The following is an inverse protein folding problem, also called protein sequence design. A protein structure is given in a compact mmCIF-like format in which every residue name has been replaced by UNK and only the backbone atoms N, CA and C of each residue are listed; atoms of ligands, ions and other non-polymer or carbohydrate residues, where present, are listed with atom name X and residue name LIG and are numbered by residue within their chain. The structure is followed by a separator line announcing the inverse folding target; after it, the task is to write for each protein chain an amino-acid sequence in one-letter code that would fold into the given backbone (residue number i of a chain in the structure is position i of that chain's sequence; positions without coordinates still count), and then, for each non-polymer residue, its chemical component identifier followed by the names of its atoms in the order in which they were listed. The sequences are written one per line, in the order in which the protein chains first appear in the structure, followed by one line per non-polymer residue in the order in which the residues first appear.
data_IF_189193567764
#
_entry.id   IF_189193567764
#
_cell.length_a   1.000
_cell.length_b   1.000
_cell.length_c   1.000
_cell.angle_alpha   90.00
_cell.angle_beta   90.00
_cell.angle_gamma   90.00
#
_symmetry.space_group_name_H-M   'P 1'
#
loop_
_entity.id
_entity.type
_entity.pdbx_description
1 polymer ?
#
# COMPACT_ATOMS: atom_id res chain seq x y z
N UNK A 1 15.06 7.12 6.60
CA UNK A 1 14.82 6.95 5.14
C UNK A 1 15.52 7.69 4.53
N UNK A 2 16.05 7.24 2.79
CA UNK A 2 16.44 8.32 2.38
C UNK A 2 15.47 9.74 2.32
N UNK A 3 16.17 10.73 2.32
CA UNK A 3 15.58 12.35 1.95
C UNK A 3 15.81 12.85 0.70
N UNK A 4 15.35 13.46 -0.33
CA UNK A 4 15.72 13.55 -0.94
C UNK A 4 14.99 15.55 -1.28
N UNK A 5 15.60 16.38 -1.91
CA UNK A 5 15.05 17.79 -1.48
C UNK A 5 13.51 17.93 -2.38
N UNK A 6 12.87 18.85 -1.95
CA UNK A 6 11.73 18.71 -2.87
C UNK A 6 12.08 19.44 -3.91
N UNK A 7 11.45 19.32 -4.57
CA UNK A 7 11.82 20.40 -6.24
C UNK A 7 10.70 21.59 -6.34
N UNK A 8 11.41 22.44 -6.51
CA UNK A 8 10.62 23.69 -7.15
C UNK A 8 9.54 23.40 -8.52
N UNK A 9 8.29 24.13 -8.46
CA UNK A 9 7.90 23.86 -10.06
C UNK A 9 8.41 24.58 -11.15
N UNK A 10 8.98 25.91 -10.79
CA UNK A 10 9.70 26.42 -11.64
C UNK A 10 10.74 25.74 -12.21
N UNK A 11 11.99 24.88 -11.88
CA UNK A 11 13.06 24.17 -11.97
C UNK A 11 12.75 22.62 -12.63
N UNK A 12 11.25 22.21 -12.20
CA UNK A 12 10.64 20.86 -12.69
C UNK A 12 10.96 20.74 -13.83
N UNK A 13 11.51 20.99 -14.83
CA UNK A 13 11.48 20.61 -16.38
C UNK A 13 12.97 20.10 -16.16
N UNK A 14 14.12 20.88 -16.06
CA UNK A 14 15.03 21.35 -16.20
C UNK A 14 15.67 19.61 -15.08
N UNK A 15 15.22 19.55 -13.87
CA UNK A 15 15.74 18.43 -13.09
C UNK A 15 14.96 17.13 -13.74
N UNK A 16 14.19 17.05 -14.59
CA UNK A 16 13.43 15.73 -15.24
C UNK A 16 14.63 15.45 -16.27
N UNK A 17 14.63 16.93 -17.22
CA UNK A 17 15.85 16.52 -18.03
C UNK A 17 16.94 16.15 -17.81
N UNK A 18 17.75 16.38 -16.60
CA UNK A 18 18.57 16.09 -16.23
C UNK A 18 18.73 14.74 -15.57
N UNK A 19 17.53 14.44 -15.07
CA UNK A 19 17.44 12.92 -14.35
C UNK A 19 17.58 12.20 -15.55
N UNK A 20 16.84 12.50 -17.24
CA UNK A 20 16.42 11.46 -17.55
C UNK A 20 17.98 11.09 -18.45
N UNK A 21 19.16 12.47 -19.13
CA UNK A 21 20.68 12.62 -19.38
C UNK A 21 21.28 11.08 -18.14
N UNK A 22 21.84 10.93 -19.41
CA UNK A 22 22.67 9.65 -18.98
C UNK A 22 21.74 7.90 -18.36
N UNK A 23 21.08 7.55 -19.54
CA UNK A 23 20.21 6.62 -19.23
C UNK A 23 19.46 6.24 -18.50
N UNK A 24 18.78 7.84 -17.44
CA UNK A 24 17.75 7.80 -16.76
C UNK A 24 19.24 7.43 -15.32
N UNK A 25 20.33 7.25 -15.44
CA UNK A 25 21.28 7.64 -14.44
C UNK A 25 21.05 7.85 -12.48
N UNK A 26 19.90 8.88 -12.57
CA UNK A 26 20.14 9.49 -11.28
C UNK A 26 18.49 9.07 -10.68
N UNK A 27 17.57 8.82 -11.58
CA UNK A 27 16.48 8.24 -11.22
C UNK A 27 16.72 6.89 -10.96
N UNK A 28 17.49 5.96 -11.29
CA UNK A 28 17.61 4.68 -10.90
C UNK A 28 18.45 4.61 -9.71
N UNK A 29 19.22 5.64 -9.82
CA UNK A 29 19.85 5.97 -8.12
C UNK A 29 18.57 6.14 -7.17
N UNK A 30 18.21 7.04 -7.20
CA UNK A 30 16.68 7.73 -6.68
C UNK A 30 15.87 6.68 -5.87
N UNK A 31 15.67 5.65 -7.49
CA UNK A 31 14.95 4.67 -6.61
C UNK A 31 15.45 3.43 -6.33
N UNK A 32 16.74 3.48 -6.27
CA UNK A 32 17.54 1.64 -5.62
C UNK A 32 17.77 2.17 -4.22
N UNK A 33 17.73 3.84 -4.31
CA UNK A 33 17.85 3.71 -2.23
C UNK A 33 16.50 4.07 -1.65
N UNK A 34 15.27 3.85 -2.48
CA UNK A 34 14.14 3.72 -1.79
C UNK A 34 13.58 2.52 -1.35
N UNK A 35 14.03 1.49 -1.99
CA UNK A 35 13.94 -0.21 -2.46
C UNK A 35 13.87 -0.79 -0.94
N UNK A 36 14.92 -0.18 -0.34
CA UNK A 36 15.23 -0.82 1.57
C UNK A 36 14.45 -0.21 2.25
N UNK A 37 13.24 1.32 2.24
CA UNK A 37 12.42 1.85 2.70
C UNK A 37 11.44 0.82 3.63
N UNK A 38 11.26 -0.41 2.96
CA UNK A 38 10.44 -1.57 3.56
C UNK A 38 10.71 -2.67 4.53
N UNK A 39 12.09 -2.92 4.75
CA UNK A 39 13.05 -3.67 5.41
C UNK A 39 12.97 -4.17 6.85
N UNK A 40 12.54 -3.13 7.58
CA UNK A 40 11.59 -2.97 9.08
C UNK A 40 10.70 -3.37 9.35
N UNK A 41 9.67 -3.24 8.09
CA UNK A 41 8.31 -3.41 8.89
C UNK A 41 7.90 -5.11 8.78
N UNK A 42 6.91 -5.57 9.72
CA UNK A 42 7.15 -6.79 9.72
C UNK A 42 5.36 -7.27 8.38
N UNK A 43 5.29 -8.34 8.49
CA UNK A 43 4.67 -9.12 7.59
C UNK A 43 3.79 -10.14 8.40
N UNK A 44 3.34 -10.54 9.77
CA UNK A 44 3.53 -12.14 10.30
C UNK A 44 1.70 -12.60 9.78
N UNK A 45 1.12 -11.31 9.49
CA UNK A 45 -0.08 -11.86 9.07
C UNK A 45 -0.07 -12.32 7.49
N UNK A 46 0.55 -11.69 6.59
CA UNK A 46 0.12 -12.14 5.27
C UNK A 46 1.25 -13.21 5.37
N UNK A 47 2.15 -13.20 6.15
CA UNK A 47 3.25 -14.35 5.65
C UNK A 47 2.75 -16.20 6.28
N UNK A 48 1.65 -15.77 7.22
CA UNK A 48 1.38 -17.01 8.24
C UNK A 48 0.73 -18.27 7.30
N UNK A 49 1.02 -19.53 6.89
CA UNK A 49 0.84 -20.63 5.98
C UNK A 49 -0.40 -20.83 5.99
N UNK A 50 -1.41 -20.40 6.65
CA UNK A 50 -3.07 -20.77 6.27
C UNK A 50 -3.53 -19.40 5.30
N UNK A 51 -2.83 -18.19 5.84
CA UNK A 51 -3.41 -16.81 5.42
C UNK A 51 -2.61 -16.93 3.85
N UNK A 52 -1.54 -17.53 3.51
CA UNK A 52 -0.81 -17.34 1.81
C UNK A 52 -1.71 -17.45 1.15
N UNK A 53 -2.67 -18.57 0.82
CA UNK A 53 -3.69 -18.74 -0.23
C UNK A 53 -4.66 -16.90 -0.83
N UNK A 54 -4.30 -16.68 0.37
CA UNK A 54 -5.06 -15.31 0.11
C UNK A 54 -4.59 -14.26 -0.60
N UNK A 55 -3.15 -14.70 -0.50
CA UNK A 55 -2.25 -13.96 -1.56
C UNK A 55 -1.93 -14.07 -3.03
N UNK A 56 -2.41 -13.04 -3.78
CA UNK A 56 -2.02 -13.54 -5.21
C UNK A 56 -0.55 -13.52 -5.23
N UNK A 57 0.36 -12.97 -4.87
CA UNK A 57 1.52 -13.16 -4.89
C UNK A 57 2.23 -13.17 -3.12
N UNK A 58 3.27 -14.03 -3.45
CA UNK A 58 3.87 -14.28 -1.90
C UNK A 58 4.67 -13.32 -1.39
N UNK A 59 5.43 -12.41 -2.37
CA UNK A 59 6.34 -11.33 -2.21
C UNK A 59 5.86 -10.44 -2.28
N UNK A 60 4.35 -10.33 -2.26
CA UNK A 60 3.62 -9.00 -1.85
C UNK A 60 2.67 -9.05 -0.92
N UNK A 61 2.90 -8.67 0.70
CA UNK A 61 2.12 -8.81 1.64
C UNK A 61 2.02 -7.50 1.96
N UNK A 62 1.02 -7.24 2.94
CA UNK A 62 0.87 -5.97 3.62
C UNK A 62 1.57 -6.09 4.97
N UNK A 63 1.69 -4.51 5.68
CA UNK A 63 2.59 -4.42 6.43
C UNK A 63 1.59 -4.74 7.65
N UNK A 64 2.02 -5.37 8.63
CA UNK A 64 1.19 -5.38 10.15
C UNK A 64 0.38 -4.44 10.86
N UNK A 65 1.12 -3.47 10.70
CA UNK A 65 0.93 -1.36 10.65
C UNK A 65 0.14 -1.30 10.26
N UNK A 66 0.01 -1.57 9.07
CA UNK A 66 -0.91 -0.38 7.81
C UNK A 66 -1.73 -1.43 7.16
N UNK A 67 -2.04 -2.51 7.48
CA UNK A 67 -3.04 -3.77 7.50
C UNK A 67 -4.05 -3.17 7.45
N UNK A 68 -5.40 -3.84 6.17
CA UNK A 68 -6.21 -3.69 6.68
C UNK A 68 -7.33 -4.75 7.40
N UNK A 69 -7.60 -4.48 8.29
CA UNK A 69 -9.06 -5.84 9.23
C UNK A 69 -10.25 -5.56 8.83
N UNK A 70 -10.41 -6.52 8.97
CA UNK A 70 -11.81 -7.57 7.97
C UNK A 70 -13.26 -7.05 9.45
N UNK A 71 -13.70 -6.92 9.45
CA UNK A 71 -14.34 -6.90 10.71
C UNK A 71 -15.81 -8.17 10.52
N UNK A 72 -16.09 -8.63 11.28
CA UNK A 72 -16.93 -10.28 10.93
C UNK A 72 -18.58 -9.51 10.87
N UNK A 73 -19.51 -10.11 9.57
CA UNK A 73 -20.08 -10.07 9.88
C UNK A 73 -21.21 -11.05 10.03
N UNK A 74 -22.23 -10.30 11.00
CA UNK A 74 -23.53 -10.45 11.65
C UNK A 74 -24.33 -12.11 10.63
N UNK A 75 -24.19 -13.39 11.21
CA UNK A 75 -24.90 -14.04 10.53
C UNK A 75 -23.82 -14.90 9.24
N UNK A 76 -23.02 -14.20 8.88
CA UNK A 76 -21.67 -14.74 8.05
C UNK A 76 -20.78 -15.70 8.98
N UNK A 77 -21.04 -16.89 9.08
CA UNK A 77 -19.98 -17.93 9.89
C UNK A 77 -19.13 -18.55 9.10
N UNK A 78 -18.92 -18.91 7.63
CA UNK A 78 -18.39 -19.23 6.38
C UNK A 78 -16.48 -18.26 6.55
N UNK A 79 -16.58 -17.29 7.05
CA UNK A 79 -15.28 -16.43 7.33
C UNK A 79 -15.02 -16.46 8.62
N UNK A 80 -13.70 -16.14 9.46
CA UNK A 80 -13.41 -16.34 10.54
C UNK A 80 -12.42 -15.96 10.51
N UNK A 81 -11.68 -14.93 9.32
CA UNK A 81 -10.58 -14.45 9.33
C UNK A 81 -10.53 -13.07 9.71
N UNK A 82 -9.56 -12.04 10.11
CA UNK A 82 -9.76 -10.70 9.64
C UNK A 82 -8.86 -10.39 9.00
N UNK A 83 -7.86 -10.85 8.15
CA UNK A 83 -7.08 -11.01 6.86
C UNK A 83 -7.67 -10.50 5.56
N UNK A 84 -7.15 -9.38 4.99
CA UNK A 84 -6.91 -9.15 3.70
C UNK A 84 -5.81 -8.46 3.09
N UNK A 85 -5.41 -9.08 1.58
CA UNK A 85 -3.79 -8.53 1.64
C UNK A 85 -4.07 -7.32 1.19
N UNK A 86 -4.29 -5.75 1.70
CA UNK A 86 -4.37 -4.44 1.40
C UNK A 86 -4.02 -3.82 2.62
N UNK A 87 -3.37 -2.17 2.56
CA UNK A 87 -2.75 -1.61 3.41
C UNK A 87 -3.26 -0.32 3.36
N UNK A 88 -3.50 0.88 4.29
CA UNK A 88 -4.02 2.20 4.59
C UNK A 88 -2.62 3.09 3.84
N UNK A 89 -2.55 3.91 2.62
CA UNK A 89 -1.68 4.47 2.73
C UNK A 89 -2.07 5.73 2.79
N UNK A 90 -0.98 6.87 3.37
CA UNK A 90 -1.34 8.12 3.57
C UNK A 90 -1.19 8.81 2.08
N UNK A 91 -2.24 10.31 2.20
CA UNK A 91 -1.91 10.87 1.12
C UNK A 91 -1.80 12.22 1.97
N UNK A 92 -1.05 12.69 0.76
CA UNK A 92 -0.70 14.19 1.14
C UNK A 92 -1.76 15.58 1.87
N UNK A 93 -2.86 15.42 1.07
CA UNK A 93 -3.54 16.12 2.05
C UNK A 93 -4.94 15.22 2.88
N UNK A 94 -4.73 13.80 3.09
CA UNK A 94 -5.87 13.28 3.99
C UNK A 94 -5.07 12.25 4.28
N UNK A 95 -4.78 11.81 5.79
CA UNK A 95 -4.45 10.79 5.98
C UNK A 95 -5.26 9.51 6.75
N UNK A 96 -4.89 8.63 5.38
CA UNK A 96 -5.61 7.54 4.89
C UNK A 96 -6.75 7.21 4.34
N UNK A 97 -6.72 7.52 2.58
CA UNK A 97 -7.21 7.37 1.90
C UNK A 97 -7.61 6.06 0.65
N UNK A 98 -6.48 5.76 0.47
CA UNK A 98 -5.97 4.75 -0.62
C UNK A 98 -6.10 3.33 0.27
N UNK A 99 -6.93 2.10 -0.71
CA UNK A 99 -6.79 1.02 -0.40
C UNK A 99 -5.22 0.48 -1.26
N UNK A 100 -4.58 0.31 -1.15
CA UNK A 100 -3.93 -1.00 -2.43
C UNK A 100 -3.96 -2.19 -2.22
N UNK A 101 -5.43 -2.53 -3.34
CA UNK A 101 -5.98 -3.56 -3.76
C UNK A 101 -5.12 -4.31 -5.16
N UNK A 102 -4.53 -5.27 -5.39
CA UNK A 102 -4.48 -5.51 -6.48
C UNK A 102 -5.38 -6.27 -7.17
N UNK A 103 -6.56 -6.90 -6.84
CA UNK A 103 -7.81 -7.35 -6.69
C UNK A 103 -9.06 -7.41 -6.50
N UNK A 104 -9.03 -5.75 -6.78
CA UNK A 104 -10.83 -5.89 -6.14
C UNK A 104 -11.26 -4.54 -6.90
N UNK A 105 -11.74 -4.78 -8.34
CA UNK A 105 -12.59 -3.46 -8.59
C UNK A 105 -14.12 -3.63 -8.86
N UNK A 106 -14.57 -4.17 -7.65
CA UNK A 106 -15.93 -4.37 -7.34
C UNK A 106 -16.44 -4.27 -6.33
N UNK A 107 -16.19 -4.15 -5.05
CA UNK A 107 -16.56 -3.30 -3.43
C UNK A 107 -16.70 -2.07 -3.35
N UNK A 108 -16.93 -1.23 -4.06
CA UNK A 108 -16.51 -0.01 -3.50
C UNK A 108 -17.80 1.03 -3.99
N UNK A 109 -18.95 0.72 -4.69
CA UNK A 109 -19.78 1.79 -5.19
C UNK A 109 -20.98 1.87 -4.54
N UNK A 110 -20.90 1.79 -2.86
CA UNK A 110 -22.26 2.07 -2.35
C UNK A 110 -22.44 2.62 -0.94
N UNK A 111 -21.23 2.92 -0.12
CA UNK A 111 -20.95 3.37 1.10
C UNK A 111 -20.20 4.31 1.22
N UNK A 112 -20.36 5.72 2.04
CA UNK A 112 -19.60 6.34 2.24
C UNK A 112 -18.24 5.97 3.14
N UNK A 113 -17.18 6.41 2.80
CA UNK A 113 -16.13 5.89 3.55
C UNK A 113 -16.02 7.10 5.21
N UNK A 114 -16.11 6.58 5.96
CA UNK A 114 -15.44 7.00 7.02
C UNK A 114 -14.41 6.08 8.20
N UNK A 115 -13.31 7.19 8.18
CA UNK A 115 -11.99 7.04 8.96
C UNK A 115 -12.72 5.86 10.38
N UNK A 116 -11.75 4.36 10.39
CA UNK A 116 -10.95 4.05 11.26
C UNK A 116 -12.30 2.79 11.88
N UNK A 117 -13.12 2.60 11.36
CA UNK A 117 -14.27 1.52 11.70
C UNK A 117 -13.62 0.47 10.13
N UNK A 118 -13.49 -0.33 10.88
CA UNK A 118 -12.68 -1.61 9.56
C UNK A 118 -13.76 -2.26 8.50
N UNK A 119 -13.05 -1.81 7.27
CA UNK A 119 -14.27 -2.40 6.12
C UNK A 119 -14.89 -3.90 6.05
N UNK A 120 -16.53 -3.72 6.11
CA UNK A 120 -17.34 -4.73 6.46
C UNK A 120 -17.31 -5.55 5.14
N UNK A 121 -16.83 -6.84 4.98
CA UNK A 121 -16.86 -7.84 3.75
C UNK A 121 -17.95 -8.21 3.55
N UNK A 122 -18.64 -7.84 2.45
CA UNK A 122 -20.21 -8.06 2.48
C UNK A 122 -20.14 -9.53 2.05
#
# INVERSE_FOLDING_TARGET
MPSFDPILAEVFGDYVTRCHSSDNRDFKHQFTVMQDCGAGFSTIAGSNTSLQKLNRYKNIMPYDDNRVFLMAVEGHTEYKGDYINASYIDAVFDARCLLQDHCLTQLLTSGGWCGRRGLRAL
#
